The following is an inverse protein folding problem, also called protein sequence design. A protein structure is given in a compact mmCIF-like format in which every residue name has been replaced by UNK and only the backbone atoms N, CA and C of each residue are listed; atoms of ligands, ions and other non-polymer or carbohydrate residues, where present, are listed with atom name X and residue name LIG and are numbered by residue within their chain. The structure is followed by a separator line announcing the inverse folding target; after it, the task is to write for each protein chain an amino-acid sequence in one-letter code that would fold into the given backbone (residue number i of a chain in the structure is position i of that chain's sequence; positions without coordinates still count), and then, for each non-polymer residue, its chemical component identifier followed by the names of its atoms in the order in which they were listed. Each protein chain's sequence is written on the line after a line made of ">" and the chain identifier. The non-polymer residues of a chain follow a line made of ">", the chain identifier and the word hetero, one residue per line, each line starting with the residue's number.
data_IF_801011489020
#
_entry.id   IF_801011489020
#
_cell.length_a   1.000
_cell.length_b   1.000
_cell.length_c   1.000
_cell.angle_alpha   90.00
_cell.angle_beta   90.00
_cell.angle_gamma   90.00
#
_symmetry.space_group_name_H-M   'P 1'
#
loop_
_entity.id
_entity.type
_entity.pdbx_description
1 polymer ?
#
# COMPACT_ATOMS: atom_id res chain seq x y z
N UNK A 1 24.95 22.73 -14.10
CA UNK A 1 24.13 23.38 -13.94
C UNK A 1 22.51 22.57 -13.77
N UNK A 2 21.91 22.35 -12.51
CA UNK A 2 21.18 21.49 -12.57
C UNK A 2 19.86 22.34 -12.55
N UNK A 3 19.38 22.62 -13.99
CA UNK A 3 18.03 23.18 -14.25
C UNK A 3 17.37 23.17 -13.00
N UNK A 4 16.99 21.84 -12.62
CA UNK A 4 15.82 21.97 -11.84
C UNK A 4 16.18 22.13 -10.37
N UNK A 5 17.00 22.28 -9.93
CA UNK A 5 17.47 23.02 -8.70
C UNK A 5 17.06 24.51 -8.52
N UNK A 6 16.56 25.16 -10.14
CA UNK A 6 16.54 26.86 -10.29
C UNK A 6 14.84 26.54 -9.70
N UNK A 7 14.12 25.60 -10.02
CA UNK A 7 12.45 25.31 -9.96
C UNK A 7 12.10 25.84 -8.39
N UNK A 8 11.35 26.79 -8.51
CA UNK A 8 10.52 26.89 -7.16
C UNK A 8 9.96 25.25 -6.82
N UNK A 9 9.64 25.21 -5.23
CA UNK A 9 9.45 24.03 -4.48
C UNK A 9 8.10 23.62 -4.97
N UNK A 10 6.95 24.84 -5.29
CA UNK A 10 5.57 24.07 -5.38
C UNK A 10 5.64 23.47 -7.26
N UNK A 11 6.64 23.77 -7.96
CA UNK A 11 6.63 23.17 -8.95
C UNK A 11 7.20 22.09 -8.91
N UNK A 12 8.39 21.61 -8.30
CA UNK A 12 8.99 20.23 -7.87
C UNK A 12 8.03 19.44 -7.44
N UNK A 13 7.10 19.70 -6.52
CA UNK A 13 6.55 19.12 -5.97
C UNK A 13 5.33 18.72 -6.88
N UNK A 14 5.18 19.33 -8.46
CA UNK A 14 3.66 19.20 -9.10
C UNK A 14 4.60 18.24 -9.92
N UNK A 15 6.20 18.20 -9.89
CA UNK A 15 6.51 17.20 -11.21
C UNK A 15 6.29 16.04 -10.75
N UNK A 16 7.41 16.05 -9.26
CA UNK A 16 7.12 14.73 -8.81
C UNK A 16 5.55 13.80 -8.57
N UNK A 17 4.41 14.71 -8.11
CA UNK A 17 3.40 14.08 -8.68
C UNK A 17 3.19 13.13 -9.84
N UNK A 18 3.79 13.41 -10.66
CA UNK A 18 3.48 12.53 -12.04
C UNK A 18 4.64 11.36 -11.84
N UNK A 19 5.64 11.86 -10.62
CA UNK A 19 6.67 10.24 -11.11
C UNK A 19 6.18 9.20 -10.00
N UNK A 20 6.60 7.86 -10.47
CA UNK A 20 6.41 6.93 -10.02
C UNK A 20 7.70 7.05 -8.39
N UNK A 21 6.73 5.95 -7.45
CA UNK A 21 7.84 5.89 -6.21
C UNK A 21 9.11 5.57 -6.34
N UNK A 22 9.70 5.05 -7.41
CA UNK A 22 10.78 4.65 -7.65
C UNK A 22 11.89 5.70 -8.24
N UNK A 23 11.13 6.49 -9.30
CA UNK A 23 11.65 7.34 -10.13
C UNK A 23 11.75 8.58 -9.10
N UNK A 24 10.66 8.90 -8.10
CA UNK A 24 11.01 9.95 -6.97
C UNK A 24 12.08 9.30 -6.21
N UNK A 25 12.16 8.33 -5.51
CA UNK A 25 13.26 8.10 -4.54
C UNK A 25 14.93 8.39 -5.22
N UNK A 26 14.83 8.18 -6.58
CA UNK A 26 16.14 8.22 -7.46
C UNK A 26 16.41 10.02 -7.54
N UNK A 27 15.41 10.50 -7.83
CA UNK A 27 15.59 11.92 -8.09
C UNK A 27 16.17 12.24 -6.98
N UNK A 28 15.47 12.04 -5.79
CA UNK A 28 16.07 12.01 -4.15
C UNK A 28 17.57 12.07 -4.05
N UNK A 29 18.06 11.00 -4.63
CA UNK A 29 19.47 10.50 -4.80
C UNK A 29 20.05 11.65 -5.27
N UNK A 30 20.30 12.35 -6.65
CA UNK A 30 20.88 12.90 -7.77
C UNK A 30 21.06 14.34 -7.08
N UNK A 31 19.79 14.75 -6.54
CA UNK A 31 19.80 16.49 -6.36
C UNK A 31 19.71 16.67 -4.63
N UNK A 32 20.23 17.23 -4.39
CA UNK A 32 20.15 17.99 -3.08
C UNK A 32 19.50 19.03 -2.60
N UNK A 33 18.53 19.38 -3.26
CA UNK A 33 17.37 20.05 -3.17
C UNK A 33 15.82 18.87 -2.92
N UNK A 34 16.49 17.52 -3.20
CA UNK A 34 14.92 16.70 -3.44
C UNK A 34 14.74 15.77 -2.22
N UNK A 35 15.94 15.50 -0.83
CA UNK A 35 15.88 14.53 0.06
C UNK A 35 14.57 15.07 0.66
N UNK A 36 14.42 16.24 1.14
CA UNK A 36 13.06 16.81 1.99
C UNK A 36 11.86 16.97 1.08
N UNK A 37 12.09 16.79 -0.72
CA UNK A 37 10.87 16.89 -1.07
C UNK A 37 10.00 16.15 -1.23
N UNK A 38 10.46 14.77 -1.47
CA UNK A 38 10.67 13.31 -1.63
C UNK A 38 9.37 12.50 -0.21
N UNK A 39 9.59 13.50 1.29
CA UNK A 39 9.00 13.59 2.48
C UNK A 39 7.78 13.46 2.77
N UNK A 40 7.83 14.97 1.38
CA UNK A 40 6.12 15.70 1.07
C UNK A 40 5.58 15.12 0.56
N UNK A 41 5.66 13.97 -0.26
CA UNK A 41 4.78 13.13 -1.21
C UNK A 41 4.06 12.04 -0.36
N UNK A 42 3.40 11.72 -0.37
CA UNK A 42 2.09 11.14 0.63
C UNK A 42 1.74 10.08 0.01
N UNK A 43 2.13 9.57 -1.57
CA UNK A 43 1.83 8.71 -2.15
C UNK A 43 3.29 7.97 -2.02
N UNK A 44 2.86 6.20 -1.23
CA UNK A 44 3.87 5.32 -2.18
C UNK A 44 2.98 4.38 -2.44
N UNK A 45 3.46 3.99 -3.90
CA UNK A 45 3.23 2.85 -4.52
C UNK A 45 4.32 2.21 -5.22
N UNK A 46 4.06 1.10 -4.65
CA UNK A 46 5.10 0.24 -5.37
C UNK A 46 5.10 -0.80 -5.76
N UNK A 47 5.44 -0.87 -7.79
CA UNK A 47 4.99 -2.21 -8.26
C UNK A 47 6.57 -2.84 -8.36
N UNK A 48 6.10 -3.85 -8.45
CA UNK A 48 7.29 -5.20 -9.43
C UNK A 48 7.43 -5.32 -10.52
N UNK A 49 8.45 -3.38 -10.85
CA UNK A 49 8.79 -3.52 -12.28
C UNK A 49 10.12 -3.54 -12.35
N UNK A 50 10.68 -4.40 -11.31
CA UNK A 50 12.19 -4.77 -11.53
C UNK A 50 12.25 -6.43 -11.92
N UNK A 51 13.69 -6.45 -12.70
CA UNK A 51 13.98 -7.72 -13.40
C UNK A 51 14.02 -9.12 -12.13
N UNK A 52 14.85 -8.53 -11.08
CA UNK A 52 15.55 -9.13 -10.03
C UNK A 52 13.85 -9.50 -9.02
N UNK A 53 13.74 -10.03 -8.18
CA UNK A 53 12.76 -9.50 -7.25
C UNK A 53 13.32 -9.38 -5.90
N UNK A 54 14.22 -10.02 -6.11
CA UNK A 54 15.21 -9.22 -4.60
C UNK A 54 15.17 -7.13 -4.76
N UNK A 55 15.82 -7.05 -5.59
CA UNK A 55 15.71 -6.25 -6.06
C UNK A 55 14.82 -5.01 -5.69
N UNK A 56 13.37 -5.41 -6.16
CA UNK A 56 12.46 -5.22 -5.68
C UNK A 56 12.17 -4.62 -4.01
N UNK A 57 12.39 -5.84 -3.24
CA UNK A 57 12.50 -6.16 -2.12
C UNK A 57 13.62 -5.33 -0.95
N UNK A 58 14.78 -4.78 -1.81
CA UNK A 58 15.53 -4.30 -1.50
C UNK A 58 14.84 -2.97 -1.44
N UNK A 59 14.48 -2.60 -2.73
CA UNK A 59 14.22 -1.41 -2.92
C UNK A 59 12.98 -0.86 -1.59
N UNK A 60 11.82 -1.57 -1.84
CA UNK A 60 10.88 -1.52 -0.79
C UNK A 60 11.15 -1.04 0.81
N UNK A 61 12.57 -1.91 0.81
CA UNK A 61 12.97 -1.89 2.53
C UNK A 61 13.66 -0.83 2.69
N UNK A 62 14.49 -0.47 1.52
CA UNK A 62 15.54 0.75 1.73
C UNK A 62 14.85 1.94 1.86
N UNK A 63 13.58 2.43 1.03
CA UNK A 63 12.62 3.40 0.49
C UNK A 63 11.98 3.65 2.17
N UNK A 64 11.33 2.86 2.81
CA UNK A 64 10.90 2.04 4.19
C UNK A 64 11.29 3.31 5.45
N UNK A 65 13.05 2.58 5.21
CA UNK A 65 13.75 2.96 5.88
C UNK A 65 13.70 4.99 6.49
N UNK A 66 14.01 4.88 5.06
CA UNK A 66 14.61 6.34 4.22
C UNK A 66 13.28 7.52 4.73
N UNK A 67 12.05 6.70 4.81
CA UNK A 67 10.90 7.61 5.25
C UNK A 67 10.83 7.87 6.31
N UNK A 68 11.14 7.20 7.58
CA UNK A 68 10.86 7.39 8.54
C UNK A 68 9.04 7.23 8.82
N UNK A 69 8.95 8.49 9.63
CA UNK A 69 7.59 8.63 10.38
C UNK A 69 7.09 9.83 9.51
N UNK A 70 7.54 10.34 8.27
CA UNK A 70 6.66 11.37 7.41
C UNK A 70 5.12 10.60 7.32
N UNK A 71 4.67 11.66 7.48
CA UNK A 71 2.98 11.09 7.13
C UNK A 71 2.96 10.66 5.64
N UNK A 72 2.23 9.32 5.87
CA UNK A 72 1.41 8.50 4.60
C UNK A 72 0.39 8.77 3.90
N UNK A 73 -0.51 9.00 3.39
CA UNK A 73 -2.00 9.39 3.03
C UNK A 73 -2.34 7.98 2.03
N UNK A 74 -1.43 7.33 1.55
CA UNK A 74 -1.24 6.35 0.72
C UNK A 74 -0.55 5.27 0.28
N UNK A 75 -0.48 4.45 0.84
CA UNK A 75 0.02 2.92 0.43
C UNK A 75 -0.25 2.12 -0.35
N UNK A 76 0.24 1.79 -1.20
CA UNK A 76 0.20 0.35 -2.04
C UNK A 76 1.51 -0.44 -2.28
N UNK A 77 1.06 -1.55 -2.24
CA UNK A 77 1.88 -2.67 -2.73
C UNK A 77 0.96 -3.54 -4.40
N UNK A 78 2.05 -3.68 -5.37
CA UNK A 78 1.54 -4.10 -6.27
C UNK A 78 2.14 -5.35 -6.66
N UNK A 79 2.11 -6.83 -6.55
CA UNK A 79 3.13 -7.38 -7.08
C UNK A 79 2.87 -8.66 -7.23
N UNK A 80 3.88 -9.83 -7.94
CA UNK A 80 3.76 -11.39 -7.86
C UNK A 80 4.21 -11.57 -6.43
N UNK A 81 3.51 -12.68 -5.59
CA UNK A 81 3.30 -13.18 -4.47
C UNK A 81 4.97 -14.25 -4.42
N UNK A 82 5.59 -14.27 -3.54
CA UNK A 82 6.76 -15.07 -3.18
C UNK A 82 6.78 -15.52 -1.82
N UNK A 83 6.49 -16.49 -1.28
CA UNK A 83 6.71 -17.20 -0.36
C UNK A 83 7.56 -17.04 0.73
N UNK A 84 8.84 -16.92 -0.15
CA UNK A 84 10.41 -16.52 -0.22
C UNK A 84 10.39 -14.99 1.05
N UNK A 85 9.32 -14.19 0.72
CA UNK A 85 9.57 -12.58 0.78
C UNK A 85 8.41 -12.39 1.65
N UNK A 86 7.21 -13.24 2.66
CA UNK A 86 6.36 -13.10 3.49
C UNK A 86 6.67 -12.25 4.81
N UNK A 87 7.77 -12.47 5.46
CA UNK A 87 8.04 -11.93 6.20
C UNK A 87 8.01 -10.10 5.23
N UNK A 88 8.94 -10.09 4.63
CA UNK A 88 9.07 -8.12 4.29
C UNK A 88 7.63 -8.03 3.81
N UNK A 89 6.89 -8.54 3.30
CA UNK A 89 5.15 -7.82 3.38
C UNK A 89 4.58 -7.57 4.52
N UNK A 90 4.45 -8.33 5.42
CA UNK A 90 4.06 -8.24 6.33
C UNK A 90 4.74 -7.20 7.00
N UNK A 91 5.98 -6.57 7.12
CA UNK A 91 6.53 -5.93 7.55
C UNK A 91 6.29 -4.30 7.21
N UNK A 92 5.71 -4.70 5.63
CA UNK A 92 5.40 -3.43 4.99
C UNK A 92 4.51 -2.94 5.29
N UNK A 93 3.84 -3.62 5.42
CA UNK A 93 1.96 -3.53 6.11
C UNK A 93 1.97 -3.09 7.12
N UNK A 94 2.70 -3.70 8.11
CA UNK A 94 2.88 -3.20 9.63
C UNK A 94 3.30 -2.05 9.61
N UNK A 95 4.50 -1.33 8.71
CA UNK A 95 4.62 -0.03 8.44
C UNK A 95 3.70 0.99 7.93
N UNK A 96 2.50 0.61 6.88
CA UNK A 96 1.21 1.46 6.80
C UNK A 96 1.04 1.59 7.96
N UNK A 97 -0.07 0.41 8.64
CA UNK A 97 -0.44 0.54 9.59
C UNK A 97 0.28 1.60 10.83
N UNK A 98 1.11 1.31 11.24
CA UNK A 98 2.27 2.79 12.27
C UNK A 98 1.50 3.69 11.57
N UNK A 99 1.91 4.13 10.27
CA UNK A 99 1.62 5.57 9.83
C UNK A 99 0.76 6.09 9.97
N UNK A 100 -0.56 5.13 10.30
CA UNK A 100 -2.26 5.55 10.00
C UNK A 100 -2.24 6.22 8.39
N UNK A 101 -1.82 5.34 7.72
CA UNK A 101 -2.83 5.64 6.28
C UNK A 101 -3.88 5.62 5.78
N UNK A 102 -4.43 6.56 5.49
CA UNK A 102 -5.92 6.73 4.73
C UNK A 102 -6.24 5.74 3.75
N UNK A 103 -5.59 5.45 2.66
CA UNK A 103 -5.12 4.75 1.61
C UNK A 103 -4.36 3.61 1.73
N UNK A 104 -5.30 2.15 1.74
CA UNK A 104 -4.35 0.62 1.94
C UNK A 104 -4.90 -0.27 0.95
N UNK A 105 -4.00 -0.02 -0.28
CA UNK A 105 -3.68 -0.89 -1.33
C UNK A 105 -2.71 -1.95 -1.35
N UNK A 106 -3.36 -3.49 -1.45
CA UNK A 106 -2.74 -4.69 -0.81
C UNK A 106 -3.24 -5.85 -2.60
N UNK A 107 -2.15 -5.14 -3.64
CA UNK A 107 -2.83 -6.05 -4.99
C UNK A 107 -1.43 -7.32 -5.47
N UNK A 108 -2.04 -7.98 -4.61
CA UNK A 108 -1.27 -8.90 -4.90
C UNK A 108 -1.94 -10.46 -5.99
N UNK A 109 -0.76 -10.21 -7.03
CA UNK A 109 -1.21 -11.02 -7.67
C UNK A 109 -0.61 -12.74 -7.46
N UNK A 110 -1.24 -13.91 -7.77
CA UNK A 110 -0.80 -15.16 -7.42
C UNK A 110 -1.63 -15.98 -8.09
N UNK A 111 -1.01 -16.78 -8.51
CA UNK A 111 -1.55 -18.07 -9.30
C UNK A 111 -1.97 -19.31 -8.26
N UNK A 112 -1.39 -19.21 -7.36
CA UNK A 112 -1.52 -20.91 -6.29
C UNK A 112 -1.69 -20.16 -5.19
N UNK A 113 -1.48 -19.36 -4.49
CA UNK A 113 -1.06 -18.87 -3.07
C UNK A 113 -2.14 -17.97 -1.79
N UNK A 114 -2.67 -19.18 -1.10
CA UNK A 114 -3.65 -18.49 -0.06
C UNK A 114 -2.91 -17.33 0.77
N UNK A 115 -2.55 -16.09 0.65
CA UNK A 115 -2.13 -14.89 1.38
C UNK A 115 -2.91 -14.63 1.96
N UNK A 116 -2.89 -14.52 3.45
CA UNK A 116 -3.36 -13.99 4.80
C UNK A 116 -2.88 -12.94 5.09
N UNK A 117 -3.28 -11.69 5.33
CA UNK A 117 -3.47 -10.18 5.96
C UNK A 117 -2.62 -10.33 7.24
N UNK A 118 -1.83 -9.79 7.65
CA UNK A 118 -1.48 -9.92 8.75
C UNK A 118 -2.59 -9.36 9.79
N UNK A 119 -2.56 -9.32 10.97
CA UNK A 119 -3.66 -9.11 12.04
C UNK A 119 -3.60 -7.28 12.58
N UNK A 120 -2.90 -6.46 12.00
CA UNK A 120 -3.26 -5.28 11.76
C UNK A 120 -3.89 -4.77 11.17
N UNK A 121 -4.25 -5.32 9.97
CA UNK A 121 -5.18 -5.04 8.92
C UNK A 121 -6.46 -5.04 9.55
N UNK A 122 -6.62 -6.19 10.16
CA UNK A 122 -8.20 -6.55 10.54
C UNK A 122 -8.56 -5.37 11.72
N UNK A 123 -7.32 -4.90 12.73
CA UNK A 123 -7.75 -4.16 13.60
C UNK A 123 -7.50 -2.75 13.63
N UNK A 124 -6.67 -2.01 12.57
CA UNK A 124 -5.92 -1.10 12.11
C UNK A 124 -7.80 -0.20 11.88
N UNK A 125 -8.20 0.90 12.26
CA UNK A 125 -9.60 1.89 12.34
C UNK A 125 -8.58 3.05 11.35
N UNK A 126 -7.93 3.24 10.86
CA UNK A 126 -6.78 4.48 9.98
C UNK A 126 -7.66 4.70 8.69
N UNK A 127 -7.64 3.50 7.93
CA UNK A 127 -8.25 3.27 6.38
C UNK A 127 -9.56 3.83 5.81
N UNK A 128 -9.81 5.06 5.23
CA UNK A 128 -10.67 5.25 4.63
C UNK A 128 -11.08 4.73 3.34
N UNK A 129 -10.21 3.68 3.07
CA UNK A 129 -9.82 3.41 1.74
C UNK A 129 -8.96 2.00 1.47
N UNK A 130 -9.35 1.04 1.72
CA UNK A 130 -9.00 -0.29 1.61
C UNK A 130 -9.04 -1.02 0.38
N UNK A 131 -8.38 -1.59 -0.35
CA UNK A 131 -8.44 -2.48 -1.64
C UNK A 131 -7.61 -3.91 -0.83
N UNK A 132 -8.05 -4.89 -1.48
CA UNK A 132 -7.15 -6.11 -1.48
C UNK A 132 -7.60 -7.06 -2.33
N UNK A 133 -6.43 -6.92 -3.26
CA UNK A 133 -6.87 -8.21 -4.40
C UNK A 133 -6.05 -9.97 -4.44
N UNK A 134 -6.45 -10.50 -4.18
CA UNK A 134 -6.21 -12.51 -3.92
C UNK A 134 -5.74 -12.27 -2.87
N UNK A 135 -6.22 -11.25 -1.55
CA UNK A 135 -5.89 -11.61 -0.14
C UNK A 135 -7.49 -12.27 0.33
N UNK A 136 -6.83 -13.77 0.99
CA UNK A 136 -7.82 -14.23 2.00
C UNK A 136 -8.07 -13.69 3.29
N UNK A 137 -9.00 -13.72 3.41
CA UNK A 137 -9.34 -12.59 4.98
C UNK A 137 -9.46 -14.27 5.95
N UNK A 138 -9.28 -13.79 6.94
CA UNK A 138 -9.32 -15.01 8.28
C UNK A 138 -10.37 -14.81 9.06
N UNK A 139 -11.67 -15.82 8.73
CA UNK A 139 -12.53 -16.20 9.54
C UNK A 139 -12.21 -16.08 11.01
N UNK A 140 -11.43 -16.16 11.63
CA UNK A 140 -11.25 -16.43 13.03
C UNK A 140 -10.79 -14.67 13.65
N UNK A 141 -10.79 -14.23 12.57
CA UNK A 141 -10.25 -12.29 12.99
C UNK A 141 -11.18 -11.86 13.09
N UNK A 142 -11.40 -10.65 14.16
CA UNK A 142 -12.39 -9.32 14.59
C UNK A 142 -12.20 -8.52 13.55
N UNK A 143 -13.14 -7.64 12.52
CA UNK A 143 -12.92 -6.25 11.82
C UNK A 143 -13.13 -5.46 12.23
N UNK A 144 -12.43 -4.37 12.61
CA UNK A 144 -12.29 -2.94 13.49
C UNK A 144 -11.81 -1.93 12.45
N UNK A 145 -12.78 -2.19 11.19
CA UNK A 145 -12.68 -0.58 10.08
C UNK A 145 -13.43 0.00 10.27
N UNK A 146 -13.52 1.48 11.86
CA UNK A 146 -14.58 1.59 12.11
C UNK A 146 -14.29 3.45 11.38
N UNK A 147 -13.48 3.75 10.30
CA UNK A 147 -13.15 4.84 9.67
C UNK A 147 -13.42 4.41 8.21
N UNK A 148 -13.40 3.31 7.63
CA UNK A 148 -13.86 2.94 6.08
C UNK A 148 -14.99 3.16 5.58
N UNK A 149 -14.63 3.65 4.47
CA UNK A 149 -16.03 4.18 3.69
C UNK A 149 -15.99 3.27 1.91
N UNK A 150 -14.55 3.01 1.65
CA UNK A 150 -14.35 2.43 0.73
C UNK A 150 -13.94 1.14 0.81
N UNK A 151 -14.72 -0.40 0.44
CA UNK A 151 -13.78 -1.51 0.52
C UNK A 151 -13.81 -2.32 -1.10
N UNK A 152 -13.14 -1.95 -1.51
CA UNK A 152 -12.98 -3.39 -3.01
C UNK A 152 -12.31 -4.82 -2.79
N UNK A 153 -12.65 -5.47 -2.96
CA UNK A 153 -12.45 -6.65 -3.06
C UNK A 153 -12.14 -7.86 -3.97
N UNK A 154 -11.33 -8.37 -4.86
CA UNK A 154 -10.92 -8.64 -5.97
C UNK A 154 -10.42 -9.97 -5.93
N UNK A 155 -10.61 -11.54 -6.42
CA UNK A 155 -10.08 -12.65 -6.06
C UNK A 155 -9.92 -13.29 -4.87
N UNK A 156 -10.63 -12.50 -3.81
CA UNK A 156 -10.79 -12.86 -2.58
C UNK A 156 -12.04 -14.04 -2.21
N UNK A 157 -11.86 -15.16 -2.05
CA UNK A 157 -13.17 -15.97 -1.25
C UNK A 157 -13.54 -15.48 0.13
N UNK A 158 -14.46 -14.72 -0.37
CA UNK A 158 -15.48 -14.11 0.50
C UNK A 158 -16.27 -15.59 1.11
N UNK A 159 -16.41 -16.07 2.09
CA UNK A 159 -17.57 -16.82 2.56
C UNK A 159 -18.12 -16.21 3.07
N UNK A 160 -19.95 -16.61 3.21
CA UNK A 160 -20.89 -15.36 3.96
C UNK A 160 -20.21 -14.86 5.03
N UNK A 161 -19.97 -15.61 5.99
CA UNK A 161 -19.51 -15.56 7.80
C UNK A 161 -18.65 -14.05 7.48
N UNK A 162 -18.00 -13.66 6.73
CA UNK A 162 -16.74 -13.06 6.30
C UNK A 162 -17.91 -11.39 6.13
N UNK A 163 -18.59 -11.87 5.34
CA UNK A 163 -19.32 -10.49 4.74
C UNK A 163 -19.76 -9.81 6.18
N UNK A 164 -20.65 -10.46 6.72
CA UNK A 164 -21.34 -10.04 8.00
C UNK A 164 -20.54 -9.58 8.63
N UNK A 165 -19.05 -9.91 9.17
CA UNK A 165 -18.43 -9.48 9.86
C UNK A 165 -17.60 -8.17 9.30
N UNK A 166 -17.71 -8.18 7.94
CA UNK A 166 -17.20 -6.90 7.39
C UNK A 166 -18.35 -6.07 7.58
N UNK A 167 -19.70 -5.83 7.62
CA UNK A 167 -20.91 -5.31 7.56
C UNK A 167 -20.46 -4.90 9.12
N UNK A 168 -20.60 -5.59 9.97
CA UNK A 168 -20.46 -4.98 11.66
C UNK A 168 -18.85 -4.43 11.65
N UNK A 169 -18.03 -4.78 11.64
CA UNK A 169 -16.79 -3.86 11.56
C UNK A 169 -16.66 -2.76 10.80
N UNK A 170 -17.19 -2.62 10.16
CA UNK A 170 -16.82 -1.25 8.81
C UNK A 170 -18.40 -0.62 9.26
N UNK A 171 -18.35 -0.35 10.14
CA UNK A 171 -20.10 1.20 9.97
C UNK A 171 -20.10 2.15 9.34
N UNK A 172 -18.88 2.49 9.04
CA UNK A 172 -19.18 3.81 8.19
C UNK A 172 -19.02 3.29 6.43
N UNK A 173 -18.60 2.08 5.83
CA UNK A 173 -18.91 1.52 4.83
C UNK A 173 -19.72 2.41 3.63
N UNK A 174 -19.22 3.27 2.87
CA UNK A 174 -20.55 3.70 1.90
C UNK A 174 -20.19 2.98 0.47
N UNK A 175 -19.24 2.10 0.39
CA UNK A 175 -18.82 1.62 -0.70
C UNK A 175 -17.87 0.09 -1.25
N UNK A 176 -19.16 -0.82 -1.58
CA UNK A 176 -18.30 -2.14 -1.83
C UNK A 176 -18.27 -2.30 -2.73
N UNK A 177 -17.29 -2.80 -3.09
CA UNK A 177 -17.04 -3.65 -4.82
C UNK A 177 -16.81 -4.73 -4.64
N UNK A 178 -16.89 -5.99 -5.68
CA UNK A 178 -16.56 -7.52 -4.87
C UNK A 178 -16.07 -8.06 -6.66
N UNK A 179 -14.90 -7.81 -6.85
CA UNK A 179 -14.58 -8.16 -8.35
C UNK A 179 -14.49 -9.67 -8.48
N UNK A 180 -15.07 -10.66 -9.20
CA UNK A 180 -14.98 -11.64 -9.87
C UNK A 180 -15.14 -12.36 -10.90
N UNK A 181 -13.88 -12.65 -11.74
CA UNK A 181 -14.05 -13.15 -12.56
C UNK A 181 -14.56 -14.79 -13.06
N UNK A 182 -15.41 -14.96 -13.65
CA UNK A 182 -16.38 -15.99 -13.38
C UNK A 182 -17.55 -16.13 -13.52
N UNK A 183 -19.00 -16.17 -13.85
CA UNK A 183 -19.60 -16.97 -14.56
C UNK A 183 -19.44 -16.79 -16.11
#
# INVERSE_FOLDING_TARGET
>A
MDRLSELPESVLLHILSFLTTRDVVKTAVVSKRWPHLWTIIQELDFSDDFVQYQDFVDFVNRTLLSRGTSRIKRFGIHLFLNDSSRKDYDGWILYAAKNNVEELFLDFDSDCCEWLPPKCVYCNSSPKTLRLWSCWLRSDMQISWNSLTKLTLRFSVLWDKIIHKIMVGAPKLEFLELDWWGL
#
